data_IF_923161731129
#
_entry.id   IF_923161731129
#
_cell.length_a   1.000
_cell.length_b   1.000
_cell.length_c   1.000
_cell.angle_alpha   90.00
_cell.angle_beta   90.00
_cell.angle_gamma   90.00
#
_symmetry.space_group_name_H-M   'P 1'
#
loop_
_entity.id
_entity.type
_entity.pdbx_description
1 polymer ?
#
# COMPACT_ATOMS: atom_id res chain seq x y z
N UNK A 1 -11.79 17.99 -1.12
CA UNK A 1 -11.37 17.18 -1.88
C UNK A 1 -10.48 17.52 -2.80
N UNK A 2 -9.92 19.04 -2.80
CA UNK A 2 -8.07 19.02 -3.63
C UNK A 2 -6.93 18.42 -2.57
N UNK A 3 -6.89 18.22 -2.31
CA UNK A 3 -5.95 17.41 -1.10
C UNK A 3 -4.60 16.23 -1.19
N UNK A 4 -5.71 15.34 -1.45
CA UNK A 4 -5.15 13.87 -2.07
C UNK A 4 -4.65 14.01 -3.17
N UNK A 5 -5.24 14.29 -4.00
CA UNK A 5 -4.64 14.44 -5.86
C UNK A 5 -3.36 15.24 -5.41
N UNK A 6 -2.69 15.99 -4.93
CA UNK A 6 -2.17 16.65 -4.99
C UNK A 6 -0.74 15.64 -3.97
N UNK A 7 -1.10 15.28 -3.34
CA UNK A 7 -0.22 13.91 -2.20
C UNK A 7 0.02 13.19 -3.25
N UNK A 8 -0.72 12.49 -3.92
CA UNK A 8 -0.84 11.85 -5.22
C UNK A 8 0.34 12.16 -6.30
N UNK A 9 0.12 12.62 -6.50
CA UNK A 9 1.11 13.43 -7.44
C UNK A 9 2.92 13.82 -6.86
N UNK A 10 3.28 14.23 -5.27
CA UNK A 10 3.92 14.12 -4.45
C UNK A 10 4.77 12.71 -4.73
N UNK A 11 3.92 11.60 -4.08
CA UNK A 11 4.27 10.01 -3.80
C UNK A 11 4.64 10.27 -5.61
N UNK A 12 4.36 10.04 -6.74
CA UNK A 12 5.16 10.19 -7.88
C UNK A 12 6.11 10.67 -8.08
N UNK A 13 6.43 12.13 -7.90
CA UNK A 13 7.40 12.89 -7.96
C UNK A 13 8.34 12.48 -7.51
N UNK A 14 8.48 12.08 -5.79
CA UNK A 14 9.44 12.04 -5.16
C UNK A 14 9.56 9.86 -5.29
N UNK A 15 9.05 9.07 -5.60
CA UNK A 15 9.33 7.84 -6.32
C UNK A 15 10.00 7.84 -7.42
N UNK A 16 9.33 8.27 -8.32
CA UNK A 16 10.54 8.99 -9.94
C UNK A 16 11.89 9.34 -9.03
N UNK A 17 12.19 9.95 -8.48
CA UNK A 17 13.29 10.69 -7.72
C UNK A 17 14.14 9.43 -6.26
N UNK A 18 13.78 8.98 -6.83
CA UNK A 18 14.47 7.46 -6.02
C UNK A 18 14.14 8.20 -4.70
N UNK A 19 13.57 9.42 -4.25
CA UNK A 19 13.42 9.28 -3.07
C UNK A 19 12.43 8.76 -2.00
N UNK A 20 13.08 7.44 -1.91
CA UNK A 20 11.87 6.43 -1.22
C UNK A 20 11.31 6.82 0.14
N UNK A 21 11.92 7.86 0.82
CA UNK A 21 11.91 8.20 2.37
C UNK A 21 10.61 9.42 2.17
N UNK A 22 10.74 10.19 1.15
CA UNK A 22 9.70 11.01 1.07
C UNK A 22 8.61 10.57 -0.05
N UNK A 23 8.50 9.12 -0.40
CA UNK A 23 7.18 8.72 -0.79
C UNK A 23 7.20 8.19 0.03
N UNK A 24 7.14 7.33 0.68
CA UNK A 24 7.00 6.68 2.18
C UNK A 24 5.87 7.38 2.68
N UNK A 25 6.41 8.75 3.17
CA UNK A 25 5.46 9.54 4.60
C UNK A 25 4.60 10.31 3.32
N UNK A 26 4.58 10.28 2.04
CA UNK A 26 3.40 10.81 1.18
C UNK A 26 2.49 9.62 1.55
N UNK A 27 2.77 8.23 0.73
CA UNK A 27 1.65 7.39 0.85
C UNK A 27 1.00 7.09 2.46
N UNK A 28 1.69 7.15 3.48
CA UNK A 28 1.29 7.60 4.98
C UNK A 28 0.42 8.31 5.16
N UNK A 29 0.43 9.68 4.12
CA UNK A 29 -0.22 11.08 4.62
C UNK A 29 -1.73 10.29 3.96
N UNK A 30 -2.05 9.89 2.59
CA UNK A 30 -2.95 9.72 1.96
C UNK A 30 -3.45 8.41 2.63
N UNK A 31 -3.10 7.72 2.75
CA UNK A 31 -3.99 6.18 3.85
C UNK A 31 -4.49 7.09 5.29
N UNK A 32 -3.78 7.78 5.85
CA UNK A 32 -4.01 8.43 7.30
C UNK A 32 -5.20 9.58 7.21
N UNK A 33 -5.31 10.40 6.15
CA UNK A 33 -6.16 10.99 5.57
C UNK A 33 -7.64 10.33 5.37
N UNK A 34 -7.55 9.14 4.38
CA UNK A 34 -8.60 8.50 4.10
C UNK A 34 -8.98 7.92 5.13
N UNK A 35 -8.88 7.60 6.18
CA UNK A 35 -8.78 6.69 7.00
C UNK A 35 -9.90 7.57 8.13
N UNK A 36 -9.38 9.05 8.61
CA UNK A 36 -9.77 9.88 8.84
C UNK A 36 -11.46 10.24 8.57
N UNK A 37 -11.18 10.61 7.08
CA UNK A 37 -12.54 10.59 6.03
C UNK A 37 -13.53 9.88 6.29
N UNK A 38 -13.12 8.31 6.30
CA UNK A 38 -14.07 7.55 5.77
C UNK A 38 -13.90 6.62 7.70
N UNK A 39 -13.58 7.19 8.62
CA UNK A 39 -13.57 7.05 9.86
C UNK A 39 -13.37 5.19 9.72
N UNK A 40 -12.00 4.74 9.52
CA UNK A 40 -11.79 3.45 9.66
C UNK A 40 -10.75 3.27 10.67
N UNK A 41 -10.88 1.97 11.11
CA UNK A 41 -10.15 1.57 12.56
C UNK A 41 -8.60 1.29 12.04
N UNK A 42 -8.40 1.70 12.86
CA UNK A 42 -6.39 1.37 13.63
C UNK A 42 -6.02 -0.52 13.50
N UNK A 43 -7.69 -1.04 14.01
CA UNK A 43 -7.19 -2.62 14.38
C UNK A 43 -7.73 -3.10 13.10
N UNK A 44 -6.73 -3.53 12.21
CA UNK A 44 -6.64 -4.81 11.22
C UNK A 44 -8.08 -5.59 11.22
N UNK A 45 -7.89 -6.21 12.31
CA UNK A 45 -9.34 -7.19 12.31
C UNK A 45 -10.82 -6.67 11.71
N UNK A 46 -10.74 -5.28 12.67
CA UNK A 46 -12.20 -4.79 12.03
C UNK A 46 -12.37 -3.92 10.75
N UNK A 47 -10.74 -3.53 10.59
CA UNK A 47 -10.39 -2.82 9.07
C UNK A 47 -10.63 -3.52 7.65
N UNK A 48 -10.46 -4.82 7.95
CA UNK A 48 -10.16 -5.78 6.62
C UNK A 48 -11.30 -5.84 5.98
N UNK A 49 -12.79 -6.56 6.65
CA UNK A 49 -14.01 -6.26 6.02
C UNK A 49 -14.73 -5.11 5.65
N UNK A 50 -14.76 -4.02 6.11
CA UNK A 50 -14.49 -2.95 5.27
C UNK A 50 -14.20 -2.86 4.15
N UNK A 51 -12.53 -2.74 4.30
CA UNK A 51 -11.66 -2.82 3.20
C UNK A 51 -12.21 -3.66 1.89
N UNK A 52 -12.59 -4.82 2.14
CA UNK A 52 -13.24 -5.58 0.91
C UNK A 52 -14.36 -5.48 0.46
N UNK A 53 -15.49 -5.12 1.83
CA UNK A 53 -17.22 -4.86 0.89
C UNK A 53 -17.03 -3.38 0.20
N UNK A 54 -16.03 -2.53 0.17
CA UNK A 54 -15.88 -0.87 -0.45
C UNK A 54 -15.16 -0.71 -1.17
N UNK A 55 -14.23 -1.94 -1.72
CA UNK A 55 -12.72 -1.56 -2.45
C UNK A 55 -13.05 -0.94 -3.85
N UNK A 56 -14.53 -0.98 -4.34
CA UNK A 56 -14.92 0.15 -5.33
C UNK A 56 -15.18 1.12 -5.28
N UNK A 57 -15.02 1.29 -3.62
CA UNK A 57 -15.39 3.05 -3.48
C UNK A 57 -14.11 3.87 -3.67
N UNK A 58 -13.98 5.14 -4.50
CA UNK A 58 -13.04 5.75 -4.97
C UNK A 58 -12.31 5.91 -3.63
N UNK A 59 -12.36 6.37 -2.72
CA UNK A 59 -12.13 6.73 -1.43
C UNK A 59 -11.21 5.24 -1.44
N UNK A 60 -11.53 4.42 -0.73
CA UNK A 60 -11.13 3.07 -0.30
C UNK A 60 -10.53 2.67 -1.34
N UNK A 61 -10.80 2.89 -2.96
CA UNK A 61 -9.61 2.35 -3.58
C UNK A 61 -8.06 2.98 -3.82
N UNK A 62 -8.63 4.81 -3.53
CA UNK A 62 -6.98 5.18 -3.02
C UNK A 62 -6.11 4.76 -1.96
N UNK A 63 -6.80 4.64 -0.94
CA UNK A 63 -6.09 3.63 0.20
C UNK A 63 -5.37 2.58 -0.09
N UNK A 64 -6.29 1.57 -0.76
CA UNK A 64 -5.60 0.50 -0.91
C UNK A 64 -4.43 0.57 -1.80
N UNK A 65 -4.36 1.15 -2.31
CA UNK A 65 -3.49 1.98 -3.42
C UNK A 65 -2.40 2.28 -2.87
N UNK A 66 -2.59 3.46 -2.25
CA UNK A 66 -1.71 4.12 -1.59
C UNK A 66 -0.64 3.06 -0.14
N UNK A 67 -1.88 1.99 0.13
CA UNK A 67 -1.64 1.20 0.95
C UNK A 67 -0.27 0.20 0.59
N UNK A 68 -0.46 -0.59 -0.78
CA UNK A 68 0.13 -0.93 -1.52
C UNK A 68 1.29 -0.57 -2.07
N UNK A 69 1.25 1.03 -2.61
CA UNK A 69 2.56 1.58 -2.81
C UNK A 69 3.28 1.80 -1.44
N UNK A 70 3.13 1.95 -0.04
CA UNK A 70 4.29 2.12 1.22
C UNK A 70 4.15 1.00 1.21
N UNK A 71 4.25 -0.55 0.90
CA UNK A 71 4.60 -2.30 0.91
C UNK A 71 6.05 -1.93 -0.45
N UNK A 72 5.34 -1.31 -1.54
CA UNK A 72 6.23 -1.39 -2.59
C UNK A 72 7.79 -0.47 -2.30
N UNK A 73 7.55 0.64 -1.34
CA UNK A 73 8.61 1.70 -1.25
C UNK A 73 9.51 1.33 0.38
N UNK A 74 8.50 0.42 1.10
CA UNK A 74 9.28 -0.25 2.15
C UNK A 74 10.22 -1.21 1.76
N UNK A 75 9.79 -2.26 0.35
CA UNK A 75 10.96 -2.76 0.04
C UNK A 75 12.16 -2.57 -0.95
N UNK A 76 11.98 -0.92 -1.46
CA UNK A 76 12.85 -0.65 -2.20
C UNK A 76 14.10 0.15 -0.70
N UNK A 77 13.32 0.15 -0.04
CA UNK A 77 14.31 0.88 1.20
C UNK A 77 14.79 -0.17 2.01
N UNK A 78 14.65 -1.53 1.58
CA UNK A 78 15.30 -3.08 2.44
C UNK A 78 14.25 -3.27 4.13
N UNK A 79 13.05 -2.71 3.98
CA UNK A 79 12.48 -2.89 5.09
C UNK A 79 11.62 -4.06 4.77
N UNK A 80 12.42 -5.40 4.24
CA UNK A 80 11.66 -6.32 3.93
C UNK A 80 9.93 -6.89 4.56
N UNK A 81 10.67 -7.28 5.95
CA UNK A 81 9.25 -7.93 6.93
C UNK A 81 8.02 -6.58 6.91
N UNK A 82 8.31 -5.29 6.79
CA UNK A 82 7.57 -4.59 6.94
C UNK A 82 6.52 -4.93 5.19
N UNK A 83 7.29 -4.77 4.77
CA UNK A 83 6.49 -4.84 3.10
C UNK A 83 5.70 -5.81 3.21
N UNK A 84 6.48 -7.01 3.20
CA UNK A 84 5.89 -8.27 3.19
C UNK A 84 4.56 -8.48 4.13
N UNK A 85 4.57 -7.70 5.52
CA UNK A 85 3.07 -7.73 6.12
C UNK A 85 2.16 -6.52 5.68
N UNK A 86 2.54 -5.58 4.79
CA UNK A 86 1.52 -4.75 4.04
C UNK A 86 1.10 -5.47 2.67
N UNK A 87 1.85 -6.46 2.18
CA UNK A 87 1.72 -7.04 0.65
C UNK A 87 0.76 -8.38 1.00
N UNK A 88 0.96 -9.06 2.10
CA UNK A 88 0.30 -9.93 2.86
C UNK A 88 -1.32 -9.26 3.19
N UNK A 89 -1.35 -8.41 3.63
CA UNK A 89 -2.75 -7.70 4.39
C UNK A 89 -3.41 -7.59 2.63
N UNK A 90 -3.13 -6.85 1.73
CA UNK A 90 -3.70 -6.26 0.85
C UNK A 90 -3.82 -7.21 -0.01
N UNK A 91 -2.89 -8.57 -0.07
CA UNK A 91 -3.39 -10.06 -0.79
C UNK A 91 -4.44 -10.85 -0.54
N UNK A 92 -4.71 -10.28 0.93
CA UNK A 92 -6.02 -10.97 1.75
C UNK A 92 -7.60 -9.69 1.30
N UNK A 93 -7.25 -9.01 0.52
CA UNK A 93 -8.41 -7.93 -0.03
C UNK A 93 -8.69 -7.83 -1.23
N UNK A 94 -7.43 -8.21 -1.95
CA UNK A 94 -7.58 -8.74 -3.51
C UNK A 94 -6.66 -9.99 -4.17
N UNK A 95 -7.91 -10.57 -4.93
CA UNK A 95 -7.50 -11.72 -5.30
C UNK A 95 -7.32 -11.72 -6.76
N UNK A 96 -7.46 -10.61 -7.21
CA UNK A 96 -7.48 -10.21 -9.08
C UNK A 96 -5.85 -9.41 -9.17
N UNK A 97 -5.34 -8.78 -7.81
CA UNK A 97 -3.76 -8.42 -8.13
C UNK A 97 -3.91 -7.67 -8.83
N UNK A 98 -5.27 -6.21 -8.63
CA UNK A 98 -5.72 -5.22 -9.23
C UNK A 98 -5.00 -3.91 -8.20
N UNK A 99 -4.18 -4.01 -6.63
CA UNK A 99 -3.64 -3.15 -6.58
C UNK A 99 -1.91 -3.86 -6.10
N UNK A 100 -1.71 -4.67 -6.86
CA UNK A 100 -0.03 -5.33 -7.31
C UNK A 100 0.30 -5.75 -5.85
N UNK A 101 0.20 -5.85 -5.20
CA UNK A 101 0.70 -6.05 -3.66
C UNK A 101 0.95 -7.68 -3.68
N UNK A 102 0.14 -8.10 -4.24
CA UNK A 102 0.45 -9.73 -4.07
C UNK A 102 1.43 -10.51 -5.21
N UNK A 103 1.68 -9.81 -5.78
CA UNK A 103 3.31 -10.31 -6.84
C UNK A 103 4.18 -9.62 -5.49
N UNK A 104 4.69 -8.37 -5.45
CA UNK A 104 5.43 -7.91 -5.19
C UNK A 104 5.77 -8.81 -3.87
N UNK A 105 4.53 -9.47 -2.70
CA UNK A 105 5.03 -10.37 -1.74
C UNK A 105 5.49 -11.90 -2.39
N UNK A 106 4.82 -11.87 -3.65
CA UNK A 106 5.72 -13.46 -4.13
C UNK A 106 6.92 -13.24 -4.35
N UNK A 107 7.21 -12.25 -5.18
CA UNK A 107 8.77 -11.79 -5.25
C UNK A 107 9.48 -11.78 -3.86
N UNK A 108 9.14 -11.42 -2.84
CA UNK A 108 9.67 -10.98 -1.45
C UNK A 108 9.81 -12.31 -0.80
N UNK A 109 8.78 -13.15 -1.28
CA UNK A 109 9.05 -14.64 -0.45
C UNK A 109 9.47 -15.96 -1.79
N UNK A 110 10.30 -15.29 -2.48
CA UNK A 110 11.01 -16.56 -3.60
C UNK A 110 11.88 -16.85 -2.83
N UNK A 111 12.14 -17.90 -2.69
CA UNK A 111 13.44 -19.07 -1.68
C UNK A 111 14.56 -18.46 -2.75
N UNK A 112 16.08 -18.00 -1.96
CA UNK A 112 16.87 -17.94 -3.09
C UNK A 112 17.39 -19.07 -3.64
N UNK A 113 17.29 -18.73 -5.24
CA UNK A 113 17.38 -20.09 -6.16
C UNK A 113 18.50 -20.87 -5.84
N UNK A 114 18.02 -21.92 -5.58
CA UNK A 114 19.66 -23.07 -5.09
C UNK A 114 20.38 -22.93 -6.63
N UNK A 115 21.35 -22.38 -6.94
CA UNK A 115 22.09 -22.29 -7.87
C UNK A 115 23.03 -24.25 -8.06
N UNK A 116 22.60 -24.65 -8.96
CA UNK A 116 22.43 -26.39 -9.16
C UNK A 116 24.28 -26.94 -8.96
#
# INVERSE_FOLDING_TARGET
ADNTDILVAAYRYFYYKNNYGLALTTAEKITAKIKAVENLSDNWEELKPILIKRQEEPQIRLYLNAYAASGLVLAKLGKIEEAKEISSRIKGIDDKHDFGAGILLDILTRPPETDD
#
